data_IF_126333668091
#
_entry.id   IF_126333668091
#
_cell.length_a   1.000
_cell.length_b   1.000
_cell.length_c   1.000
_cell.angle_alpha   90.00
_cell.angle_beta   90.00
_cell.angle_gamma   90.00
#
_symmetry.space_group_name_H-M   'P 1'
#
loop_
_entity.id
_entity.type
_entity.pdbx_description
1 polymer ?
#
# COMPACT_ATOMS: atom_id res chain seq x y z
N UNK A 1 -1.17 -18.97 -2.78
CA UNK A 1 -0.17 -18.74 -3.14
C UNK A 1 0.46 -17.31 -3.28
N UNK A 2 1.37 -17.37 -3.40
CA UNK A 2 2.62 -16.13 -3.01
C UNK A 2 2.66 -15.56 -4.10
N UNK A 3 2.82 -14.26 -4.51
CA UNK A 3 3.29 -13.94 -5.98
C UNK A 3 4.18 -13.01 -5.27
N UNK A 4 4.44 -12.38 -4.41
CA UNK A 4 5.67 -11.49 -3.90
C UNK A 4 5.48 -11.82 -2.74
N UNK A 5 6.99 -11.96 -2.53
CA UNK A 5 7.59 -13.41 -1.33
C UNK A 5 8.48 -12.21 -0.26
N UNK A 6 8.62 -10.84 -1.55
CA UNK A 6 9.74 -9.87 -0.63
C UNK A 6 9.21 -8.32 -0.87
N UNK A 7 9.35 -8.00 0.44
CA UNK A 7 8.69 -6.57 0.00
C UNK A 7 9.77 -5.45 0.53
N UNK A 8 10.49 -4.23 0.19
CA UNK A 8 11.40 -3.32 1.04
C UNK A 8 10.87 -2.21 0.62
N UNK A 9 11.01 -1.33 1.42
CA UNK A 9 10.40 0.18 1.70
C UNK A 9 11.79 0.54 1.19
N UNK A 10 11.94 1.71 0.24
CA UNK A 10 13.45 2.65 0.40
C UNK A 10 12.88 3.51 1.44
N UNK A 11 13.48 3.76 2.53
CA UNK A 11 13.04 4.54 3.53
C UNK A 11 13.90 6.19 3.56
N UNK A 12 14.63 5.93 2.67
CA UNK A 12 15.36 7.12 2.00
C UNK A 12 14.52 8.19 0.95
N UNK A 13 13.56 7.72 0.58
CA UNK A 13 12.99 8.15 -0.70
C UNK A 13 11.23 8.55 0.45
N UNK A 14 10.91 7.70 1.69
CA UNK A 14 9.22 7.68 1.82
C UNK A 14 9.83 8.23 3.53
N UNK A 15 8.79 9.37 3.73
CA UNK A 15 8.79 10.03 4.98
C UNK A 15 8.55 9.05 6.18
N UNK A 16 8.77 9.12 7.62
CA UNK A 16 8.32 8.39 8.27
C UNK A 16 7.54 8.89 9.23
N UNK A 17 6.29 8.59 9.65
CA UNK A 17 4.98 8.76 10.35
C UNK A 17 5.23 8.43 11.68
N UNK A 18 4.14 8.63 12.78
CA UNK A 18 3.60 8.52 14.08
C UNK A 18 4.07 6.82 14.14
N UNK A 19 4.38 6.29 15.16
CA UNK A 19 4.77 4.99 15.97
C UNK A 19 3.53 4.28 15.22
N UNK A 20 2.59 4.58 15.31
CA UNK A 20 1.45 3.39 15.19
C UNK A 20 1.07 3.83 13.81
N UNK A 21 1.46 4.49 12.67
CA UNK A 21 1.16 4.36 11.32
C UNK A 21 2.38 3.44 11.03
N UNK A 22 3.66 3.38 11.32
CA UNK A 22 4.87 3.03 11.28
C UNK A 22 4.65 1.36 11.79
N UNK A 23 3.73 0.89 12.55
CA UNK A 23 3.10 -0.18 13.12
C UNK A 23 2.34 -0.66 12.30
N UNK A 24 1.09 0.55 11.46
CA UNK A 24 0.38 -0.30 10.83
C UNK A 24 1.12 -0.79 9.34
N UNK A 25 2.09 -0.30 8.96
CA UNK A 25 2.81 -0.66 8.02
C UNK A 25 3.36 -1.88 8.06
N UNK A 26 3.99 -2.32 9.08
CA UNK A 26 4.85 -3.06 9.38
C UNK A 26 3.75 -4.63 9.27
N UNK A 27 2.81 -4.29 9.82
CA UNK A 27 1.44 -5.39 10.09
C UNK A 27 1.07 -5.52 8.39
N UNK A 28 0.91 -4.63 7.54
CA UNK A 28 0.40 -4.43 6.31
C UNK A 28 1.24 -5.50 5.30
N UNK A 29 2.51 -5.21 5.60
CA UNK A 29 3.60 -5.40 4.68
C UNK A 29 3.43 -7.24 5.31
N UNK A 30 3.59 -7.49 6.51
CA UNK A 30 3.50 -8.99 7.04
C UNK A 30 2.29 -9.66 6.63
N UNK A 31 0.85 -8.68 6.45
CA UNK A 31 -0.06 -10.16 5.75
C UNK A 31 0.01 -9.71 4.61
N UNK A 32 0.63 -8.87 3.88
CA UNK A 32 0.66 -8.84 1.98
C UNK A 32 1.77 -9.94 1.75
N UNK A 33 3.05 -10.42 2.79
CA UNK A 33 3.54 -11.29 2.56
C UNK A 33 3.43 -12.94 2.71
N UNK A 34 2.12 -12.73 3.77
CA UNK A 34 1.93 -14.13 3.92
C UNK A 34 0.45 -14.30 2.51
N UNK A 35 -0.29 -13.76 2.09
CA UNK A 35 -1.20 -14.27 1.31
C UNK A 35 -1.10 -12.91 -0.15
N UNK A 36 -0.69 -13.27 -1.34
CA UNK A 36 -1.32 -11.88 -1.98
C UNK A 36 -1.76 -12.92 -3.81
N UNK A 37 -1.63 -11.95 -4.48
CA UNK A 37 -1.82 -12.40 -5.62
C UNK A 37 -1.71 -11.05 -6.37
N UNK A 38 -0.54 -11.05 -7.55
CA UNK A 38 0.05 -9.78 -8.29
C UNK A 38 0.80 -10.62 -9.67
N UNK A 39 0.19 -10.72 -10.59
CA UNK A 39 0.57 -10.90 -12.11
C UNK A 39 0.87 -9.94 -12.86
N UNK A 40 1.86 -9.64 -13.70
CA UNK A 40 2.36 -9.17 -14.81
C UNK A 40 1.38 -9.42 -15.81
N UNK A 41 0.81 -8.43 -16.51
CA UNK A 41 -0.08 -8.29 -18.00
C UNK A 41 1.12 -7.87 -18.34
N UNK A 42 0.99 -8.39 -19.69
CA UNK A 42 1.77 -8.54 -21.35
C UNK A 42 3.44 -9.10 -20.58
N UNK A 43 3.76 -9.85 -19.96
CA UNK A 43 4.74 -10.38 -19.22
C UNK A 43 4.80 -11.47 -19.78
N UNK A 44 5.54 -13.11 -19.76
CA UNK A 44 5.71 -14.15 -19.35
C UNK A 44 6.65 -14.56 -18.44
N UNK A 45 6.68 -13.39 -17.65
CA UNK A 45 7.41 -13.41 -16.43
C UNK A 45 6.71 -13.51 -15.18
N UNK A 46 6.57 -15.22 -14.95
CA UNK A 46 5.63 -15.91 -13.43
C UNK A 46 6.47 -15.21 -12.21
N UNK A 47 6.00 -14.91 -10.76
CA UNK A 47 6.88 -14.95 -9.96
C UNK A 47 6.97 -15.86 -9.34
N UNK A 48 7.73 -16.08 -8.19
CA UNK A 48 7.50 -14.92 -7.37
C UNK A 48 8.14 -13.56 -7.86
N UNK A 49 8.10 -13.01 -6.78
CA UNK A 49 8.93 -11.58 -7.07
C UNK A 49 9.17 -10.69 -5.87
N UNK A 50 10.17 -9.97 -5.96
CA UNK A 50 10.83 -9.25 -4.61
C UNK A 50 10.67 -7.85 -5.19
N UNK A 51 9.93 -7.27 -4.68
CA UNK A 51 9.14 -5.61 -4.38
C UNK A 51 10.04 -4.76 -3.94
N UNK A 52 10.51 -3.31 -4.33
CA UNK A 52 10.97 -2.30 -3.63
C UNK A 52 10.29 -1.41 -4.10
N UNK A 53 9.49 -0.33 -2.75
CA UNK A 53 8.77 0.80 -2.85
C UNK A 53 9.67 1.95 -2.26
N UNK A 54 9.59 3.09 -3.75
CA UNK A 54 10.24 4.26 -3.43
C UNK A 54 9.21 5.41 -3.73
N UNK A 55 9.83 6.62 -3.27
CA UNK A 55 9.09 7.76 -3.90
C UNK A 55 10.14 8.55 -4.71
N UNK A 56 9.55 8.85 -6.07
CA UNK A 56 10.83 9.79 -6.74
C UNK A 56 10.34 10.78 -7.73
N UNK A 57 9.84 12.18 -7.38
CA UNK A 57 9.79 12.39 -8.68
C UNK A 57 7.76 12.99 -8.85
N UNK A 58 7.92 12.66 -7.05
CA UNK A 58 6.31 12.70 -7.69
C UNK A 58 5.48 11.50 -7.68
N UNK A 59 6.28 10.15 -7.62
CA UNK A 59 5.79 9.07 -8.15
C UNK A 59 5.89 7.88 -6.78
N UNK A 60 5.14 7.31 -6.85
CA UNK A 60 5.14 6.02 -6.18
C UNK A 60 6.05 4.61 -7.40
N UNK A 61 7.15 4.46 -6.85
CA UNK A 61 7.93 3.18 -8.08
C UNK A 61 7.89 2.11 -7.47
N UNK A 62 6.98 0.79 -8.31
CA UNK A 62 7.05 -0.94 -8.04
C UNK A 62 8.33 -0.85 -8.97
N UNK A 63 9.47 -1.20 -8.17
CA UNK A 63 11.00 -1.44 -8.45
C UNK A 63 10.11 -3.21 -8.38
N UNK A 64 10.27 -3.96 -9.53
CA UNK A 64 9.86 -5.57 -9.61
C UNK A 64 10.97 -6.19 -10.25
N UNK A 65 11.27 -7.27 -8.99
CA UNK A 65 12.82 -8.17 -9.53
C UNK A 65 12.22 -9.14 -9.48
N UNK A 66 12.75 -10.13 -9.94
CA UNK A 66 12.94 -11.88 -9.37
C UNK A 66 13.50 -11.80 -7.98
N UNK A 67 13.25 -13.27 -7.34
CA UNK A 67 14.14 -13.35 -6.38
C UNK A 67 16.03 -13.29 -6.11
N UNK A 68 16.30 -13.56 -7.14
CA UNK A 68 17.76 -13.65 -7.37
C UNK A 68 18.13 -12.11 -7.37
N UNK A 69 17.37 -10.82 -7.34
CA UNK A 69 17.41 -9.66 -7.64
C UNK A 69 17.46 -9.12 -9.12
N UNK A 70 17.85 -9.71 -10.28
CA UNK A 70 17.35 -9.67 -11.27
C UNK A 70 16.27 -8.66 -11.53
N UNK A 71 16.90 -7.25 -12.06
CA UNK A 71 15.65 -6.46 -12.77
C UNK A 71 14.73 -7.07 -13.08
N UNK A 72 13.14 -6.84 -13.46
CA UNK A 72 12.47 -7.53 -14.26
C UNK A 72 11.78 -5.79 -15.12
N UNK A 73 11.09 -5.07 -14.22
CA UNK A 73 10.36 -3.87 -14.75
C UNK A 73 10.32 -2.98 -13.38
N UNK A 74 10.18 -1.38 -14.06
CA UNK A 74 9.91 -0.46 -12.96
C UNK A 74 8.57 0.11 -13.41
N UNK A 75 7.13 -0.16 -12.21
CA UNK A 75 5.78 0.53 -12.37
C UNK A 75 5.68 1.65 -11.87
N UNK A 76 5.55 3.16 -12.26
CA UNK A 76 5.42 4.38 -11.66
C UNK A 76 4.09 4.83 -11.64
N UNK A 77 3.84 4.97 -10.20
CA UNK A 77 2.32 5.60 -10.15
C UNK A 77 2.40 7.29 -9.89
N UNK A 78 2.01 8.27 -10.49
CA UNK A 78 1.55 9.66 -10.34
C UNK A 78 1.22 9.07 -8.72
N UNK A 79 1.71 10.39 -7.69
CA UNK A 79 1.04 10.76 -5.98
C UNK A 79 -0.26 11.79 -6.63
N UNK A 80 -0.21 12.60 -7.45
CA UNK A 80 -0.90 13.59 -8.07
C UNK A 80 -2.55 13.59 -7.33
N UNK A 81 -3.56 12.06 -8.20
CA UNK A 81 -4.92 11.57 -7.78
C UNK A 81 -4.93 11.24 -6.27
N UNK A 82 -3.54 10.74 -5.70
CA UNK A 82 -3.56 10.08 -4.31
C UNK A 82 -3.50 11.38 -3.37
N UNK A 83 -2.91 12.69 -3.49
CA UNK A 83 -2.59 13.58 -2.44
C UNK A 83 -3.78 14.25 -1.82
N UNK A 84 -4.74 14.47 -2.12
CA UNK A 84 -5.47 14.56 -1.61
C UNK A 84 -6.29 13.37 -0.43
N UNK A 85 -6.22 12.37 -1.06
CA UNK A 85 -6.74 10.70 -0.62
C UNK A 85 -6.02 10.84 0.85
N UNK A 86 -5.02 10.59 0.48
CA UNK A 86 -3.42 9.81 1.45
C UNK A 86 -3.67 10.99 3.06
N UNK A 87 -3.25 12.63 1.85
CA UNK A 87 -3.61 13.43 3.24
C UNK A 87 -5.13 13.23 4.13
N UNK A 88 -6.23 13.20 3.47
CA UNK A 88 -7.31 13.00 4.44
C UNK A 88 -7.19 11.44 5.53
N UNK A 89 -6.72 10.63 4.61
CA UNK A 89 -6.75 9.30 5.04
C UNK A 89 -5.61 9.62 6.38
N UNK A 90 -4.17 9.70 6.39
CA UNK A 90 -3.64 9.95 7.26
C UNK A 90 -4.19 11.14 8.85
N UNK A 91 -4.67 12.08 8.15
CA UNK A 91 -6.05 12.78 9.28
C UNK A 91 -6.59 11.81 9.57
N UNK A 92 -7.31 11.24 9.13
CA UNK A 92 -8.44 10.58 10.44
C UNK A 92 -7.52 9.03 11.01
N UNK A 93 -6.61 9.07 10.49
CA UNK A 93 -5.86 7.41 11.45
C UNK A 93 -5.38 8.37 12.12
N UNK A 94 -4.73 9.30 12.43
CA UNK A 94 -4.52 9.68 13.93
C UNK A 94 -5.77 10.61 14.92
N UNK A 95 -6.78 10.51 14.08
CA UNK A 95 -7.92 10.99 14.90
C UNK A 95 -8.36 9.89 15.58
N UNK A 96 -8.30 8.57 14.80
CA UNK A 96 -8.51 6.94 15.37
C UNK A 96 -7.94 7.34 16.62
N UNK A 97 -6.64 7.18 16.18
CA UNK A 97 -5.71 6.90 17.33
C UNK A 97 -5.79 7.36 18.41
N UNK A 98 -5.89 8.57 18.51
CA UNK A 98 -6.54 9.60 19.63
C UNK A 98 -7.47 9.31 20.44
N UNK A 99 -8.58 8.74 19.18
CA UNK A 99 -10.35 8.47 19.81
C UNK A 99 -9.97 6.80 20.80
N UNK A 100 -9.44 6.56 20.50
CA UNK A 100 -9.23 4.89 21.21
C UNK A 100 -8.33 4.92 22.79
N UNK A 101 -7.92 6.25 22.70
CA UNK A 101 -7.48 6.08 23.94
C UNK A 101 -8.00 6.99 24.75
N UNK A 102 -9.03 7.99 24.41
CA UNK A 102 -9.66 9.34 24.69
C UNK A 102 -11.21 9.43 25.08
N UNK A 103 -11.64 8.61 23.90
CA UNK A 103 -13.26 9.04 23.19
C UNK A 103 -14.40 7.75 23.68
N UNK A 104 -15.48 7.75 23.18
CA UNK A 104 -16.70 7.16 23.61
C UNK A 104 -16.20 5.73 22.58
N UNK A 105 -16.94 4.50 22.68
CA UNK A 105 -17.09 3.96 21.60
C UNK A 105 -17.70 4.32 20.14
N UNK A 106 -19.09 5.07 20.65
CA UNK A 106 -19.69 5.64 19.54
C UNK A 106 -18.69 6.51 18.61
N UNK A 107 -17.80 7.66 19.33
CA UNK A 107 -17.37 8.41 18.81
C UNK A 107 -16.06 7.31 17.88
N UNK A 108 -15.50 6.31 18.67
CA UNK A 108 -14.65 5.70 17.93
C UNK A 108 -14.57 5.08 16.85
N UNK A 109 -16.14 4.34 16.74
CA UNK A 109 -16.65 3.88 15.56
C UNK A 109 -17.02 4.63 14.63
N UNK A 110 -17.52 5.58 14.71
CA UNK A 110 -18.10 6.71 13.64
C UNK A 110 -16.61 7.29 13.09
N UNK A 111 -15.57 7.02 13.55
CA UNK A 111 -14.15 7.83 12.94
C UNK A 111 -13.60 6.60 12.17
N UNK A 112 -13.98 5.02 12.94
CA UNK A 112 -13.43 4.37 11.83
C UNK A 112 -13.98 3.73 10.89
N UNK A 113 -15.34 3.90 10.71
CA UNK A 113 -16.11 3.96 9.61
C UNK A 113 -15.79 4.93 8.34
N UNK A 114 -14.95 5.55 8.90
CA UNK A 114 -14.49 7.25 7.81
C UNK A 114 -13.22 6.79 7.84
N UNK A 115 -12.32 6.41 8.07
CA UNK A 115 -11.32 5.69 7.79
C UNK A 115 -11.09 4.34 6.88
N UNK A 116 -11.91 3.31 7.21
CA UNK A 116 -12.12 2.26 6.26
C UNK A 116 -12.70 2.66 4.86
N UNK A 117 -13.68 4.15 4.75
CA UNK A 117 -14.24 4.04 3.68
C UNK A 117 -13.05 5.29 2.65
N UNK A 118 -12.41 5.95 3.33
CA UNK A 118 -11.04 6.22 2.64
C UNK A 118 -9.72 5.25 2.14
N UNK A 119 -10.00 4.68 3.62
CA UNK A 119 -9.08 3.36 2.88
C UNK A 119 -9.63 1.73 1.43
N UNK A 120 -10.87 2.34 1.33
CA UNK A 120 -11.46 1.46 0.25
C UNK A 120 -11.13 1.96 -0.76
N UNK A 121 -11.12 3.82 -0.97
CA UNK A 121 -11.15 4.15 -2.12
C UNK A 121 -9.67 4.33 -2.77
N UNK A 122 -8.87 4.50 -1.34
CA UNK A 122 -7.48 4.32 -2.12
C UNK A 122 -7.26 2.91 -2.27
N UNK A 123 -7.64 1.91 -1.89
CA UNK A 123 -7.61 0.67 -2.82
C UNK A 123 -8.33 0.09 -3.79
N UNK A 124 -9.20 0.93 -3.72
CA UNK A 124 -9.54 0.56 -5.51
C UNK A 124 -9.14 1.91 -7.17
N UNK A 125 -8.41 2.78 -6.10
CA UNK A 125 -7.59 3.74 -7.18
C UNK A 125 -6.24 3.16 -7.57
N UNK A 126 -5.95 2.39 -6.60
CA UNK A 126 -4.66 1.33 -6.56
C UNK A 126 -4.74 0.00 -7.74
N UNK A 127 -5.79 -0.13 -7.65
CA UNK A 127 -6.11 -1.33 -8.63
C UNK A 127 -5.95 -0.97 -9.64
N UNK A 128 -6.96 0.33 -9.58
CA UNK A 128 -7.38 1.18 -10.68
C UNK A 128 -6.33 1.41 -11.53
N UNK A 129 -5.63 2.45 -11.17
CA UNK A 129 -3.60 2.62 -11.65
C UNK A 129 -3.07 1.75 -12.16
N UNK A 130 -3.12 0.28 -11.50
CA UNK A 130 -2.61 -0.56 -11.94
C UNK A 130 -3.13 -1.47 -13.26
N UNK A 131 -4.25 -1.57 -13.35
CA UNK A 131 -5.03 -2.33 -13.97
C UNK A 131 -4.53 -2.54 -15.49
N UNK A 132 -3.90 -1.71 -16.00
CA UNK A 132 -3.07 -1.92 -17.24
C UNK A 132 -1.98 -2.89 -17.26
N UNK A 133 -0.88 -3.09 -15.93
CA UNK A 133 0.31 -3.48 -16.12
C UNK A 133 -0.04 -4.57 -15.20
N UNK A 134 -0.46 -4.74 -14.44
CA UNK A 134 -0.85 -5.28 -13.04
C UNK A 134 -1.97 -6.29 -12.48
N UNK A 135 -2.12 -7.10 -12.67
CA UNK A 135 -3.18 -8.01 -12.18
C UNK A 135 -3.19 -8.62 -10.97
N UNK A 136 -4.19 -8.00 -9.70
CA UNK A 136 -3.97 -8.12 -8.30
C UNK A 136 -5.57 -8.33 -7.75
N UNK A 137 -5.69 -9.09 -6.35
CA UNK A 137 -6.85 -9.14 -6.33
C UNK A 137 -6.82 -7.60 -4.81
N UNK A 138 -8.49 -8.11 -4.46
CA UNK A 138 -8.68 -6.44 -3.52
C UNK A 138 -7.95 -6.76 -1.99
N UNK A 139 -7.27 -7.80 -2.08
CA UNK A 139 -6.64 -7.53 -0.48
C UNK A 139 -5.28 -7.08 -0.70
N UNK A 140 -4.69 -8.14 -2.02
CA UNK A 140 -3.75 -7.13 -2.27
C UNK A 140 -2.99 -5.98 -2.39
N UNK A 141 -4.49 -5.22 -3.12
CA UNK A 141 -4.89 -3.83 -3.81
C UNK A 141 -4.83 -3.35 -1.91
N UNK A 142 -5.35 -3.56 -1.59
CA UNK A 142 -5.93 -2.88 0.36
C UNK A 142 -4.31 -2.84 0.78
N UNK A 143 -3.80 -3.93 0.72
CA UNK A 143 -2.31 -4.14 1.61
C UNK A 143 -1.07 -3.18 0.78
N UNK A 144 -1.31 -2.74 -0.56
CA UNK A 144 -1.00 -1.73 -1.09
C UNK A 144 -0.75 -0.75 -0.68
N UNK A 145 -2.00 -0.12 -0.41
CA UNK A 145 -2.53 1.15 -0.16
C UNK A 145 -1.98 1.48 0.67
N UNK A 146 -1.87 0.66 1.90
CA UNK A 146 -1.32 0.84 3.63
C UNK A 146 0.43 0.82 2.93
#
# INVERSE_FOLDING_TARGET
>A
MQDIIALEIDEKTVAKRSLDIEQEKKIAIYDLLEKNYFKLIKSEIIGPFDLILSIKENRVLLDIRQIDKTPITIIGLSLNPFRGLIRDYLSICDSYFQAIRSSSPSQIETIDMARRSLHNEGSAMVKERLSGKVKLDDKTSRRLFT
#
